data_IF_718081861221
#
_entry.id   IF_718081861221
#
_cell.length_a   1.000
_cell.length_b   1.000
_cell.length_c   1.000
_cell.angle_alpha   90.00
_cell.angle_beta   90.00
_cell.angle_gamma   90.00
#
_symmetry.space_group_name_H-M   'P 1'
#
loop_
_entity.id
_entity.type
_entity.pdbx_description
1 polymer ?
#
# COMPACT_ATOMS: atom_id res chain seq x y z
N UNK A 1 -64.89 -55.07 3.33
CA UNK A 1 -64.51 -54.40 4.47
C UNK A 1 -63.07 -53.88 4.74
N UNK A 2 -62.62 -52.64 4.75
CA UNK A 2 -61.23 -52.38 4.56
C UNK A 2 -61.07 -51.54 3.18
N UNK A 3 -60.98 -50.54 2.75
CA UNK A 3 -60.20 -49.30 2.75
C UNK A 3 -59.29 -49.01 1.59
N UNK A 4 -59.54 -48.88 0.13
CA UNK A 4 -59.47 -47.25 -0.46
C UNK A 4 -57.40 -47.04 -0.73
N UNK A 5 -57.36 -47.30 -2.20
CA UNK A 5 -57.26 -46.15 -2.99
C UNK A 5 -55.73 -45.32 -3.09
N UNK A 6 -54.90 -44.84 -3.88
CA UNK A 6 -55.48 -44.95 -5.12
C UNK A 6 -54.00 -44.82 -5.67
N UNK A 7 -53.33 -44.89 -6.80
CA UNK A 7 -52.86 -43.93 -8.41
C UNK A 7 -51.26 -43.97 -8.20
N UNK A 8 -50.48 -44.43 -8.81
CA UNK A 8 -50.11 -44.36 -10.40
C UNK A 8 -49.68 -43.01 -10.32
N UNK A 9 -47.47 -43.01 -10.42
CA UNK A 9 -47.54 -42.49 -12.02
C UNK A 9 -46.34 -42.33 -11.89
N UNK A 10 -44.99 -42.93 -13.36
CA UNK A 10 -43.86 -42.62 -12.74
C UNK A 10 -43.76 -41.44 -13.19
N UNK A 11 -42.02 -41.03 -12.76
CA UNK A 11 -41.09 -39.73 -13.66
C UNK A 11 -39.69 -40.22 -13.58
N UNK A 12 -39.17 -39.65 -14.02
CA UNK A 12 -37.27 -40.20 -14.55
C UNK A 12 -36.88 -39.07 -13.32
N UNK A 13 -35.78 -39.05 -12.90
CA UNK A 13 -34.89 -37.68 -12.17
C UNK A 13 -33.70 -38.03 -13.21
N UNK A 14 -33.73 -37.24 -13.89
CA UNK A 14 -32.42 -36.73 -14.81
C UNK A 14 -31.49 -35.75 -12.74
N UNK A 15 -30.55 -35.88 -12.87
CA UNK A 15 -29.77 -35.23 -11.97
C UNK A 15 -28.91 -34.12 -12.83
N UNK A 16 -30.29 -33.05 -12.88
CA UNK A 16 -29.19 -31.58 -13.83
C UNK A 16 -28.10 -31.11 -12.44
N UNK A 17 -26.90 -31.60 -12.50
CA UNK A 17 -25.83 -30.34 -11.48
C UNK A 17 -26.19 -29.12 -12.31
N UNK A 18 -26.76 -28.41 -11.81
CA UNK A 18 -26.76 -27.01 -11.65
C UNK A 18 -25.39 -26.42 -10.94
N UNK A 19 -24.20 -26.27 -11.62
CA UNK A 19 -23.02 -25.39 -11.47
C UNK A 19 -23.23 -24.37 -11.34
N UNK A 20 -24.53 -24.36 -10.56
CA UNK A 20 -24.22 -22.20 -9.94
C UNK A 20 -23.05 -21.96 -9.74
N UNK A 21 -22.11 -21.57 -10.89
CA UNK A 21 -21.08 -20.67 -10.87
C UNK A 21 -21.47 -19.38 -9.76
N UNK A 22 -21.14 -19.71 -8.35
CA UNK A 22 -20.82 -18.43 -7.64
C UNK A 22 -19.89 -17.72 -8.04
N UNK A 23 -20.07 -16.59 -9.29
CA UNK A 23 -19.25 -15.98 -9.39
C UNK A 23 -19.57 -14.86 -8.28
N UNK A 24 -18.59 -14.84 -7.54
CA UNK A 24 -18.79 -13.76 -5.92
C UNK A 24 -18.56 -12.71 -6.47
N UNK A 25 -19.28 -11.88 -7.34
CA UNK A 25 -18.47 -10.62 -7.37
C UNK A 25 -18.30 -9.50 -6.42
N UNK A 26 -17.04 -9.53 -6.20
CA UNK A 26 -16.57 -9.41 -4.55
C UNK A 26 -17.16 -7.93 -4.40
N UNK A 27 -18.12 -7.39 -3.41
CA UNK A 27 -18.12 -6.58 -3.45
C UNK A 27 -16.94 -5.43 -3.17
N UNK A 28 -16.44 -4.11 -4.09
CA UNK A 28 -15.49 -3.28 -3.37
C UNK A 28 -15.60 -2.73 -1.66
N UNK A 29 -14.72 -3.27 -1.41
CA UNK A 29 -14.62 -3.26 0.15
C UNK A 29 -14.03 -1.98 0.62
N UNK A 30 -14.33 -0.99 0.79
CA UNK A 30 -14.35 0.00 1.52
C UNK A 30 -13.29 -0.32 2.99
N UNK A 31 -11.89 0.57 3.24
CA UNK A 31 -10.90 0.19 3.88
C UNK A 31 -11.65 0.34 5.50
N UNK A 32 -11.40 -0.88 6.10
CA UNK A 32 -12.00 -0.72 7.71
C UNK A 32 -11.61 0.40 8.57
N UNK A 33 -12.19 0.43 9.96
CA UNK A 33 -11.59 1.85 10.35
C UNK A 33 -10.33 1.36 11.11
N UNK A 34 -9.96 -0.31 11.28
CA UNK A 34 -8.80 -0.39 11.80
C UNK A 34 -7.68 -0.56 10.86
N UNK A 35 -8.22 -0.59 9.48
CA UNK A 35 -7.00 -0.64 8.38
C UNK A 35 -6.37 0.63 8.37
N UNK A 36 -7.37 1.80 8.39
CA UNK A 36 -7.07 2.79 8.26
C UNK A 36 -6.51 3.64 9.77
N UNK A 37 -6.82 3.53 10.69
CA UNK A 37 -5.98 3.42 12.33
C UNK A 37 -4.45 3.17 12.33
N UNK A 38 -4.30 1.51 11.17
CA UNK A 38 -2.98 0.98 10.78
C UNK A 38 -2.44 2.12 9.74
N UNK A 39 -3.17 2.20 8.47
CA UNK A 39 -2.35 3.73 7.75
C UNK A 39 -1.84 4.89 8.34
N UNK A 40 -2.52 5.17 9.38
CA UNK A 40 -2.60 6.60 9.78
C UNK A 40 -1.83 6.47 11.30
N UNK A 41 -1.03 5.31 11.55
CA UNK A 41 -0.82 4.92 13.34
C UNK A 41 0.54 6.08 13.45
N UNK A 42 0.24 6.80 14.61
CA UNK A 42 1.75 7.39 15.08
C UNK A 42 1.44 9.28 14.26
N UNK A 43 0.00 9.37 13.48
CA UNK A 43 -0.06 10.23 12.68
C UNK A 43 -1.40 11.31 13.96
N UNK A 44 -1.52 12.19 14.10
CA UNK A 44 -2.42 13.38 14.78
C UNK A 44 -3.45 13.62 13.46
N UNK A 45 -4.55 13.97 13.55
CA UNK A 45 -5.36 14.46 12.67
C UNK A 45 -5.70 15.41 12.50
N UNK A 46 -4.87 17.15 12.81
CA UNK A 46 -4.61 18.07 12.52
C UNK A 46 -3.35 18.03 11.97
N UNK A 47 -2.12 17.33 11.59
CA UNK A 47 -1.10 17.90 10.53
C UNK A 47 -1.88 17.39 9.39
N UNK A 48 -0.58 17.68 8.44
CA UNK A 48 -0.64 17.61 7.15
C UNK A 48 -0.42 16.28 6.44
N UNK A 49 -0.44 16.16 5.33
CA UNK A 49 -0.03 15.13 4.63
C UNK A 49 -0.34 15.29 3.01
N UNK A 50 0.86 15.05 2.30
CA UNK A 50 0.73 14.80 1.03
C UNK A 50 0.78 13.60 0.28
N UNK A 51 -0.13 13.18 -0.37
CA UNK A 51 -0.72 12.07 -1.09
C UNK A 51 0.54 11.94 -2.30
N UNK A 52 0.69 10.56 -2.55
CA UNK A 52 1.45 10.40 -3.46
C UNK A 52 1.30 9.48 -4.22
N UNK A 53 1.00 9.05 -5.96
CA UNK A 53 0.56 8.74 -6.81
C UNK A 53 0.64 6.70 -6.97
N UNK A 54 1.56 6.21 -5.81
CA UNK A 54 1.77 5.28 -5.47
C UNK A 54 0.75 4.98 -3.98
N UNK A 55 0.14 5.85 -3.13
CA UNK A 55 -0.73 5.04 -2.54
C UNK A 55 0.13 5.58 -1.06
N UNK A 56 0.84 5.73 -0.93
CA UNK A 56 1.46 5.95 0.33
C UNK A 56 1.44 7.44 0.21
N UNK A 57 2.04 8.23 1.72
CA UNK A 57 1.99 9.22 1.96
C UNK A 57 3.13 9.78 2.31
N UNK A 58 3.54 11.92 2.30
CA UNK A 58 5.06 12.42 2.98
C UNK A 58 4.16 13.57 3.79
N UNK A 59 4.41 13.84 4.78
CA UNK A 59 4.35 14.56 5.86
C UNK A 59 5.82 15.52 5.97
N UNK A 60 5.76 16.47 6.67
CA UNK A 60 6.11 17.30 7.37
C UNK A 60 6.50 16.64 8.88
N UNK A 61 7.71 16.47 9.30
CA UNK A 61 8.09 16.05 10.91
C UNK A 61 7.19 17.06 11.94
N UNK A 62 7.10 18.12 11.66
CA UNK A 62 6.36 19.65 12.04
C UNK A 62 5.11 19.34 12.29
N UNK A 63 4.60 18.61 10.89
CA UNK A 63 3.09 18.29 10.78
C UNK A 63 2.39 19.73 9.78
N UNK A 64 3.31 20.51 9.55
CA UNK A 64 3.16 21.90 8.88
C UNK A 64 2.16 21.09 7.29
N UNK A 65 1.80 22.18 6.65
CA UNK A 65 1.12 22.03 5.56
C UNK A 65 2.62 22.76 4.29
N UNK A 66 3.54 22.85 4.55
CA UNK A 66 4.46 23.46 4.09
C UNK A 66 5.82 22.94 3.00
N UNK A 67 4.92 22.19 2.18
CA UNK A 67 5.24 21.27 0.97
C UNK A 67 5.62 22.34 -0.19
N UNK A 68 7.11 22.12 -0.64
CA UNK A 68 7.66 22.78 -1.46
C UNK A 68 6.05 22.47 -3.02
N UNK A 69 5.90 23.83 -3.64
CA UNK A 69 4.79 23.83 -4.95
C UNK A 69 5.32 22.46 -5.75
N UNK A 70 6.51 22.75 -6.12
CA UNK A 70 7.06 21.81 -7.51
C UNK A 70 6.67 20.69 -6.91
N UNK A 71 6.91 19.92 -5.66
CA UNK A 71 6.52 18.91 -4.84
C UNK A 71 5.06 18.28 -4.60
N UNK A 72 4.72 19.24 -4.87
CA UNK A 72 2.92 19.30 -4.37
C UNK A 72 2.26 18.94 -6.22
N UNK A 73 2.75 19.73 -7.20
CA UNK A 73 2.62 19.43 -8.56
C UNK A 73 2.51 18.27 -8.92
N UNK A 74 3.85 17.36 -8.65
CA UNK A 74 4.53 16.25 -8.95
C UNK A 74 3.61 14.93 -8.38
N UNK A 75 3.18 15.51 -7.24
CA UNK A 75 2.93 14.12 -6.38
C UNK A 75 1.13 14.05 -6.32
N UNK A 76 0.48 15.05 -5.47
CA UNK A 76 -1.08 14.67 -4.97
C UNK A 76 -1.88 16.01 -4.46
N UNK A 77 -2.60 15.65 -3.29
CA UNK A 77 -3.55 16.56 -2.91
C UNK A 77 -2.38 16.53 -1.14
N UNK A 78 -2.30 17.96 -0.68
CA UNK A 78 -2.33 18.75 0.57
C UNK A 78 -3.66 18.08 1.22
N UNK A 79 -3.38 17.48 1.91
CA UNK A 79 -4.95 17.35 3.25
C UNK A 79 -4.34 17.20 4.80
N UNK A 80 -5.19 17.52 6.05
CA UNK A 80 -5.36 17.10 7.17
C UNK A 80 -5.24 15.56 7.31
N UNK A 81 -4.87 15.16 8.04
CA UNK A 81 -4.74 13.59 8.44
C UNK A 81 -6.71 13.17 8.73
N UNK A 82 -6.69 13.65 9.48
CA UNK A 82 -8.90 14.06 9.23
C UNK A 82 -9.20 13.47 7.79
N UNK A 83 -8.91 14.07 7.30
CA UNK A 83 -9.70 14.31 5.64
C UNK A 83 -9.11 13.04 5.03
N UNK A 84 -8.06 13.09 5.25
CA UNK A 84 -6.93 11.61 4.46
C UNK A 84 -7.55 10.28 5.32
N UNK A 85 -8.05 10.45 6.41
CA UNK A 85 -8.91 9.01 6.82
C UNK A 85 -10.50 8.89 6.32
N UNK A 86 -10.95 10.15 5.73
CA UNK A 86 -12.13 9.85 5.16
C UNK A 86 -12.02 9.80 4.32
N UNK A 87 -11.12 10.54 3.58
CA UNK A 87 -10.55 9.56 1.94
C UNK A 87 -10.32 8.21 1.64
N UNK A 88 -9.72 7.70 2.95
CA UNK A 88 -8.97 6.37 2.87
C UNK A 88 -10.61 5.15 3.34
N UNK A 89 -11.62 6.02 4.02
CA UNK A 89 -12.87 5.75 4.22
C UNK A 89 -13.78 5.41 3.10
N UNK A 90 -13.70 6.31 2.09
CA UNK A 90 -15.10 6.83 0.90
C UNK A 90 -14.48 6.66 -0.46
N UNK A 91 -12.88 6.25 -0.62
CA UNK A 91 -12.01 5.96 -1.75
C UNK A 91 -12.27 4.39 -2.00
N UNK A 92 -12.79 3.77 -3.03
CA UNK A 92 -12.25 2.42 -3.24
C UNK A 92 -11.04 2.02 -3.73
N UNK A 93 -9.75 1.56 -2.39
CA UNK A 93 -8.85 1.44 -2.89
C UNK A 93 -8.99 -0.07 -3.16
N UNK A 94 -8.82 -0.78 -4.33
CA UNK A 94 -8.80 -2.33 -4.53
C UNK A 94 -8.55 -3.00 -3.22
N UNK A 95 -9.45 -3.17 -2.42
CA UNK A 95 -9.22 -3.66 -0.85
C UNK A 95 -8.95 -5.42 -1.10
N UNK A 96 -8.97 -6.21 -1.88
CA UNK A 96 -8.69 -7.34 -2.42
C UNK A 96 -7.71 -7.07 -2.96
N UNK A 97 -6.71 -7.54 -3.72
CA UNK A 97 -5.69 -7.66 -4.37
C UNK A 97 -5.63 -9.37 -4.70
N UNK A 98 -7.01 -9.44 -5.57
CA UNK A 98 -7.31 -10.86 -6.38
C UNK A 98 -6.34 -10.88 -7.71
N UNK A 99 -6.41 -11.81 -8.00
CA UNK A 99 -4.99 -12.25 -9.41
C UNK A 99 -6.15 -11.30 -10.21
N UNK A 100 -5.94 -10.78 -10.90
CA UNK A 100 -6.29 -10.10 -12.40
C UNK A 100 -7.37 -10.82 -13.17
N UNK A 101 -8.10 -10.26 -13.08
CA UNK A 101 -8.99 -9.99 -14.87
C UNK A 101 -9.06 -8.52 -15.04
N UNK A 102 -8.35 -7.95 -16.17
CA UNK A 102 -8.61 -6.49 -16.56
C UNK A 102 -7.59 -4.89 -15.60
N UNK A 103 -6.25 -5.14 -16.34
CA UNK A 103 -5.79 -3.95 -16.47
C UNK A 103 -5.70 -2.79 -15.22
N UNK A 104 -5.42 -3.69 -13.90
CA UNK A 104 -4.91 -2.55 -12.71
C UNK A 104 -3.24 -3.10 -12.57
N UNK A 105 -2.54 -2.42 -12.41
CA UNK A 105 -1.13 -2.58 -11.86
C UNK A 105 -0.75 -2.80 -10.53
N UNK A 106 0.04 -4.24 -10.44
CA UNK A 106 0.36 -4.82 -9.28
C UNK A 106 1.49 -3.72 -8.57
N UNK A 107 0.99 -2.81 -7.46
CA UNK A 107 1.72 -2.24 -6.90
C UNK A 107 2.54 -3.05 -5.89
N UNK A 108 3.91 -3.02 -6.08
CA UNK A 108 4.78 -4.47 -5.84
C UNK A 108 5.52 -5.72 -6.73
N UNK A 109 5.10 -5.54 -7.60
CA UNK A 109 5.32 -6.82 -8.61
C UNK A 109 6.64 -6.16 -9.48
N UNK A 110 6.90 -5.08 -9.60
CA UNK A 110 7.47 -4.03 -10.24
C UNK A 110 8.93 -2.85 -9.64
N UNK A 111 10.04 -2.77 -9.93
CA UNK A 111 10.92 -1.88 -9.71
C UNK A 111 10.34 -0.48 -10.01
N UNK A 112 10.49 0.23 -8.94
CA UNK A 112 9.48 1.96 -9.78
C UNK A 112 10.10 2.86 -9.92
N UNK A 113 10.33 3.19 -11.40
CA UNK A 113 11.16 3.92 -12.01
C UNK A 113 10.60 5.51 -11.60
N UNK A 114 10.07 5.89 -11.28
CA UNK A 114 9.88 7.71 -10.78
C UNK A 114 10.07 7.76 -9.27
N UNK A 115 11.26 8.73 -9.83
CA UNK A 115 11.84 9.32 -8.67
C UNK A 115 11.84 10.59 -7.88
N UNK A 116 10.89 10.41 -6.25
CA UNK A 116 10.38 11.50 -5.23
C UNK A 116 11.54 12.18 -5.20
N UNK A 117 11.50 12.99 -4.99
CA UNK A 117 12.34 14.26 -3.89
C UNK A 117 11.62 14.30 -2.66
N UNK A 118 12.80 13.56 -1.68
CA UNK A 118 11.80 14.22 -0.22
C UNK A 118 12.68 15.27 0.59
N UNK A 119 12.63 16.29 0.54
CA UNK A 119 12.91 17.91 1.32
C UNK A 119 12.91 17.50 2.96
N UNK A 120 14.16 18.55 3.16
CA UNK A 120 14.52 18.48 4.45
C UNK A 120 12.89 18.55 5.76
N UNK A 121 13.21 17.70 6.62
CA UNK A 121 12.18 17.26 7.60
C UNK A 121 10.90 16.63 7.35
N UNK A 122 11.33 16.11 6.11
CA UNK A 122 10.05 14.89 5.80
C UNK A 122 10.45 13.42 5.87
N UNK A 123 9.04 12.98 5.96
CA UNK A 123 9.12 11.65 6.28
C UNK A 123 8.24 10.83 5.21
N UNK A 124 8.38 10.09 4.45
CA UNK A 124 7.54 8.98 3.44
C UNK A 124 7.27 7.52 4.49
N UNK A 125 5.41 7.33 4.23
CA UNK A 125 5.10 6.14 5.20
C UNK A 125 4.50 5.24 3.75
N UNK A 126 4.68 4.75 3.70
CA UNK A 126 4.13 3.30 2.57
C UNK A 126 2.78 2.87 3.00
N UNK A 127 2.06 2.10 2.06
CA UNK A 127 1.49 1.76 2.12
C UNK A 127 1.84 0.12 2.96
N UNK A 128 1.13 -0.66 3.27
CA UNK A 128 1.00 -2.31 3.90
C UNK A 128 1.43 -2.88 2.72
N UNK A 129 2.23 -4.01 3.19
CA UNK A 129 2.43 -4.72 2.17
C UNK A 129 1.67 -6.71 2.78
N UNK A 130 0.60 -6.85 1.61
CA UNK A 130 -0.11 -8.22 2.14
C UNK A 130 0.12 -9.35 1.04
N UNK A 131 0.96 -9.02 0.15
CA UNK A 131 0.93 -10.26 -0.91
C UNK A 131 2.56 -11.03 -0.81
N UNK A 132 2.61 -12.23 -1.18
CA UNK A 132 3.68 -13.07 -1.16
C UNK A 132 4.76 -13.14 -2.38
N UNK A 133 6.11 -13.64 -1.88
CA UNK A 133 7.28 -13.19 -3.46
C UNK A 133 7.78 -12.19 -3.00
N UNK A 134 8.60 -11.78 -4.10
CA UNK A 134 9.17 -9.99 -3.86
C UNK A 134 8.49 -9.36 -4.24
N UNK A 135 8.38 -8.02 -3.31
CA UNK A 135 7.51 -6.87 -3.34
C UNK A 135 8.44 -6.16 -3.25
N UNK A 136 7.90 -4.96 -3.92
CA UNK A 136 9.18 -3.80 -4.56
C UNK A 136 7.97 -2.60 -3.73
N UNK A 137 8.66 -1.88 -2.73
CA UNK A 137 7.99 -0.63 -2.75
C UNK A 137 7.51 -0.01 -3.97
N UNK A 138 6.41 0.82 -3.24
CA UNK A 138 5.84 1.85 -4.39
C UNK A 138 6.28 2.81 -4.81
N UNK A 139 7.54 3.76 -4.34
CA UNK A 139 8.02 4.79 -4.93
C UNK A 139 9.89 4.44 -4.62
N UNK A 140 10.23 5.57 -5.29
CA UNK A 140 11.63 5.34 -5.03
C UNK A 140 11.82 6.79 -4.54
N UNK A 141 13.39 7.35 -3.79
CA UNK A 141 13.34 8.48 -3.28
C UNK A 141 14.60 8.64 -3.34
N UNK A 142 15.03 9.92 -3.49
CA UNK A 142 16.48 10.93 -3.46
C UNK A 142 16.07 11.93 -2.44
N UNK A 143 17.25 12.12 -1.75
CA UNK A 143 16.95 13.43 -0.99
C UNK A 143 17.12 14.81 -1.90
N UNK A 144 16.65 15.97 -1.48
CA UNK A 144 16.39 17.04 -2.37
C UNK A 144 18.25 17.84 -2.09
N UNK A 145 18.66 18.72 -3.23
CA UNK A 145 19.26 19.67 -3.54
C UNK A 145 19.43 19.89 -2.29
N UNK A 146 20.85 20.20 -1.43
CA UNK A 146 21.67 20.75 -0.34
C UNK A 146 21.34 19.74 0.94
N UNK A 147 20.69 18.62 0.86
CA UNK A 147 19.90 18.26 2.15
C UNK A 147 21.23 17.08 2.52
N UNK A 148 22.46 16.71 1.58
CA UNK A 148 23.41 15.93 1.65
C UNK A 148 22.53 14.46 0.66
N UNK A 149 23.08 13.63 0.88
CA UNK A 149 23.15 11.91 -0.05
C UNK A 149 22.59 11.16 0.68
N UNK A 150 22.20 11.07 1.86
CA UNK A 150 21.75 10.23 2.41
C UNK A 150 20.10 10.35 2.87
N UNK A 151 19.25 8.97 2.37
CA UNK A 151 18.09 9.14 3.11
C UNK A 151 18.22 7.88 4.42
N UNK A 152 17.50 8.08 5.25
CA UNK A 152 17.00 7.22 6.55
C UNK A 152 16.17 6.52 5.99
N UNK A 153 15.98 5.05 6.03
CA UNK A 153 15.17 3.92 5.37
C UNK A 153 14.62 3.09 7.12
N UNK A 154 13.54 3.30 7.54
CA UNK A 154 13.30 2.11 8.62
C UNK A 154 11.86 0.82 7.69
N UNK A 155 12.10 0.09 8.09
CA UNK A 155 11.64 -1.39 7.92
C UNK A 155 10.33 -1.69 9.34
N UNK A 156 9.51 -1.61 9.14
CA UNK A 156 8.40 -2.08 10.02
C UNK A 156 7.62 -3.40 9.67
N UNK A 157 7.51 -4.18 10.80
CA UNK A 157 6.93 -5.36 11.01
C UNK A 157 7.50 -6.65 10.32
N UNK A 158 8.46 -6.28 9.59
CA UNK A 158 9.40 -7.15 8.52
C UNK A 158 10.80 -6.57 8.13
N UNK A 159 11.85 -6.90 7.87
CA UNK A 159 13.61 -6.77 7.49
C UNK A 159 12.70 -6.89 6.05
N UNK A 160 13.54 -6.09 5.28
CA UNK A 160 13.96 -5.83 3.59
C UNK A 160 15.38 -5.45 3.47
N UNK A 161 14.96 -4.42 2.27
CA UNK A 161 16.49 -4.28 1.26
C UNK A 161 16.33 -2.70 0.94
N UNK A 162 16.91 -2.21 0.71
CA UNK A 162 17.16 -0.62 0.25
C UNK A 162 18.24 -1.05 -0.96
N UNK A 163 17.52 -0.95 -2.34
CA UNK A 163 18.19 -1.08 -3.49
C UNK A 163 18.65 0.37 -4.54
N UNK A 164 19.68 0.98 -4.68
CA UNK A 164 19.71 1.43 -6.15
C UNK A 164 19.68 1.73 -7.61
N UNK A 165 18.78 0.33 -7.70
CA UNK A 165 18.52 -0.05 -8.62
C UNK A 165 19.62 -0.96 -9.83
N UNK A 166 20.70 -0.33 -9.35
CA UNK A 166 22.18 -0.72 -9.84
C UNK A 166 22.66 -1.81 -9.23
N UNK A 167 21.79 -2.79 -8.42
CA UNK A 167 22.28 -4.01 -7.63
C UNK A 167 22.77 -3.96 -5.97
N UNK A 168 23.14 -2.35 -5.76
CA UNK A 168 23.71 -2.39 -4.90
C UNK A 168 22.68 -2.54 -3.31
N UNK A 169 22.45 -3.34 -2.39
CA UNK A 169 21.43 -3.25 -1.55
C UNK A 169 21.84 -3.25 -0.17
N UNK A 170 21.28 -2.47 0.77
CA UNK A 170 21.96 -2.29 2.11
C UNK A 170 20.59 -2.94 3.00
N UNK A 171 20.90 -3.92 3.73
CA UNK A 171 20.02 -4.40 4.57
C UNK A 171 19.09 -3.64 5.92
N UNK A 172 17.56 -3.54 5.76
CA UNK A 172 17.42 -2.76 6.95
C UNK A 172 16.40 -4.27 7.79
N UNK A 173 16.69 -4.46 9.03
CA UNK A 173 16.21 -5.28 9.83
C UNK A 173 15.18 -4.36 10.32
N UNK A 174 13.91 -5.69 10.81
CA UNK A 174 12.40 -4.86 11.34
C UNK A 174 13.09 -3.98 12.45
N UNK A 175 12.42 -2.76 12.58
CA UNK A 175 12.68 -1.81 13.49
C UNK A 175 13.83 -1.04 13.04
N UNK A 176 14.95 -1.57 12.07
CA UNK A 176 16.31 -0.81 12.26
C UNK A 176 16.21 0.73 11.63
N UNK A 177 16.71 1.58 11.48
CA UNK A 177 17.01 2.81 11.01
C UNK A 177 18.00 3.11 10.85
N UNK A 178 18.34 2.86 9.01
CA UNK A 178 19.64 3.09 8.66
C UNK A 178 19.83 4.36 7.50
N UNK A 179 20.91 4.67 7.73
CA UNK A 179 21.45 5.76 6.73
C UNK A 179 22.08 5.33 5.53
N UNK A 180 20.78 5.29 4.01
CA UNK A 180 21.93 4.84 2.83
C UNK A 180 21.81 6.28 1.52
N UNK A 181 22.82 5.75 1.12
CA UNK A 181 23.20 6.62 0.43
C UNK A 181 21.98 6.65 -1.12
N UNK A 182 21.49 7.85 -0.81
CA UNK A 182 20.04 7.45 -1.92
C UNK A 182 20.33 8.87 -3.51
N UNK A 183 21.65 9.04 -3.57
CA UNK A 183 21.63 10.42 -4.28
C UNK A 183 21.17 10.03 -5.38
N UNK A 184 20.85 8.41 -5.84
CA UNK A 184 20.32 8.22 -7.43
C UNK A 184 19.09 8.08 -7.54
N UNK A 185 18.47 8.32 -6.03
CA UNK A 185 17.28 7.59 -5.35
C UNK A 185 17.18 6.09 -5.40
N UNK A 186 16.81 5.00 -4.14
CA UNK A 186 16.83 4.08 -3.56
C UNK A 186 15.14 3.82 -3.10
N UNK A 187 14.80 2.57 -3.72
CA UNK A 187 13.65 2.05 -3.29
C UNK A 187 13.63 0.84 -2.10
N UNK A 188 12.80 0.48 -1.58
CA UNK A 188 12.47 -0.77 -0.64
C UNK A 188 12.25 -1.77 -1.37
N UNK A 189 12.60 -2.92 -0.67
CA UNK A 189 11.78 -4.01 -1.34
C UNK A 189 12.27 -5.39 -0.16
N UNK A 190 11.14 -6.56 -0.39
CA UNK A 190 10.95 -7.07 0.52
C UNK A 190 10.32 -8.77 0.16
N UNK A 191 10.94 -9.43 0.77
CA UNK A 191 10.61 -11.20 0.26
C UNK A 191 9.26 -11.90 1.08
N UNK A 192 8.46 -12.25 0.91
CA UNK A 192 7.54 -12.93 1.81
C UNK A 192 6.51 -12.14 3.08
N UNK A 193 6.60 -10.68 3.17
CA UNK A 193 6.31 -9.65 3.73
C UNK A 193 5.51 -10.72 4.85
N UNK A 194 5.93 -10.46 5.99
CA UNK A 194 4.47 -10.60 7.25
C UNK A 194 3.64 -9.60 6.38
N UNK A 195 2.24 -9.89 6.53
CA UNK A 195 1.08 -9.36 6.57
C UNK A 195 0.67 -8.09 6.97
N UNK A 196 0.59 -6.45 6.34
CA UNK A 196 0.81 -5.67 6.92
C UNK A 196 2.12 -4.81 7.36
N UNK A 197 3.15 -5.28 6.79
CA UNK A 197 4.68 -5.11 6.88
C UNK A 197 4.83 -3.63 6.34
N UNK A 198 5.44 -2.41 6.62
CA UNK A 198 5.50 -1.65 6.19
C UNK A 198 7.31 -0.67 6.07
N UNK A 199 7.43 -0.14 5.09
CA UNK A 199 8.33 0.97 5.05
C UNK A 199 8.73 2.72 5.22
N UNK A 200 9.56 3.28 6.22
CA UNK A 200 9.57 4.67 5.96
C UNK A 200 11.00 5.32 5.37
N UNK A 201 10.70 6.16 4.87
CA UNK A 201 11.88 6.88 4.43
C UNK A 201 11.68 8.28 5.29
N UNK A 202 12.83 8.98 5.89
CA UNK A 202 12.89 10.26 6.29
C UNK A 202 14.27 10.60 5.81
N UNK A 203 14.08 12.53 5.46
CA UNK A 203 15.18 13.00 5.36
C UNK A 203 15.08 13.97 6.58
N UNK A 204 15.92 13.31 8.01
CA UNK A 204 16.21 14.39 8.98
C UNK A 204 16.52 15.87 8.81
N UNK A 205 17.05 15.88 8.03
CA UNK A 205 18.15 17.50 7.40
C UNK A 205 17.61 18.41 7.30
#
# INVERSE_FOLDING_TARGET
>A
MIKFKQIIIVIAFISLFLIAGKNSVKADEYMTGEQIEQVTQGLKDDQYVLTTAGGGIIVNKDGSKNFPLEQVASEGQIMTVAEYKQLLATQLFPGKMEVASSGTVFFGAWIPTRVHVLYPNQEYLSNAFYAKGWRYGEERFKPSWGSGDYLYWQAQGDSGLVEDGYGISVVVNDGGYVAVDSRKGTFFKTYNPRSGSRYKVSNPV
#
